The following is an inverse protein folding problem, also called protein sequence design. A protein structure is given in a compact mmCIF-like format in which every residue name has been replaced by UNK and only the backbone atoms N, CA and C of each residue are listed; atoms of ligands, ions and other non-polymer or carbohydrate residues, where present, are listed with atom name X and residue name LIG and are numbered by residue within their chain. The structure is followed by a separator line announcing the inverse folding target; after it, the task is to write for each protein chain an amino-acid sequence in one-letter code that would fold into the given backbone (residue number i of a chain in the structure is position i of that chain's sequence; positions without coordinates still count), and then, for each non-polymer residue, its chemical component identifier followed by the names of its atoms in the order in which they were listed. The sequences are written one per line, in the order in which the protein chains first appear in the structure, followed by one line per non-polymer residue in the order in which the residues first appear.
data_IF_246217965051
#
_entry.id   IF_246217965051
#
_cell.length_a   1.000
_cell.length_b   1.000
_cell.length_c   1.000
_cell.angle_alpha   90.00
_cell.angle_beta   90.00
_cell.angle_gamma   90.00
#
_symmetry.space_group_name_H-M   'P 1'
#
loop_
_entity.id
_entity.type
_entity.pdbx_description
1 polymer ?
#
# COMPACT_ATOMS: atom_id res chain seq x y z
N UNK A 1 19.03 -20.36 1.09
CA UNK A 1 19.86 -19.22 1.88
C UNK A 1 19.58 -19.83 3.37
N UNK A 2 21.10 -19.67 3.92
CA UNK A 2 21.05 -19.92 4.93
C UNK A 2 20.12 -18.65 6.10
N UNK A 3 19.13 -19.21 7.14
CA UNK A 3 18.57 -18.14 7.70
C UNK A 3 18.94 -17.41 9.05
N UNK A 4 20.21 -16.36 8.36
CA UNK A 4 20.66 -15.71 9.48
C UNK A 4 20.39 -14.53 10.17
N UNK A 5 20.25 -14.01 10.97
CA UNK A 5 19.74 -12.83 11.40
C UNK A 5 21.18 -11.77 10.64
N UNK A 6 21.92 -12.04 10.60
CA UNK A 6 22.89 -11.05 9.90
C UNK A 6 22.12 -10.49 8.37
N UNK A 7 22.29 -11.52 7.53
CA UNK A 7 21.66 -11.46 6.32
C UNK A 7 20.24 -10.40 6.45
N UNK A 8 19.32 -10.52 7.19
CA UNK A 8 17.78 -9.83 7.53
C UNK A 8 18.29 -8.89 7.84
N UNK A 9 19.07 -8.70 8.43
CA UNK A 9 19.52 -7.10 9.47
C UNK A 9 20.24 -6.03 7.78
N UNK A 10 20.94 -6.81 7.06
CA UNK A 10 21.29 -6.53 5.95
C UNK A 10 20.22 -6.11 4.63
N UNK A 11 19.03 -6.84 4.45
CA UNK A 11 17.55 -6.60 4.09
C UNK A 11 16.87 -5.46 4.53
N UNK A 12 17.04 -5.23 6.01
CA UNK A 12 15.89 -3.97 6.13
C UNK A 12 17.14 -3.03 6.25
N UNK A 13 18.29 -2.52 6.55
CA UNK A 13 19.03 -1.63 5.36
C UNK A 13 18.80 -1.32 4.46
N UNK A 14 19.04 -2.34 3.48
CA UNK A 14 18.38 -2.09 1.89
C UNK A 14 17.10 -1.53 1.87
N UNK A 15 16.04 -2.17 2.60
CA UNK A 15 15.02 -1.45 2.66
C UNK A 15 15.13 -0.08 2.96
N UNK A 16 15.82 0.35 3.97
CA UNK A 16 15.56 1.72 4.50
C UNK A 16 16.20 2.92 3.04
N UNK A 17 17.38 2.30 2.95
CA UNK A 17 17.77 2.95 1.64
C UNK A 17 16.90 2.92 0.36
N UNK A 18 16.33 1.89 -0.27
CA UNK A 18 15.13 1.85 -1.26
C UNK A 18 13.97 2.59 -0.76
N UNK A 19 13.24 3.01 0.51
CA UNK A 19 12.79 3.96 0.93
C UNK A 19 13.08 5.19 0.70
N UNK A 20 14.22 5.34 1.07
CA UNK A 20 15.11 7.35 1.15
C UNK A 20 15.42 7.39 -0.30
N UNK A 21 15.02 6.46 -1.21
CA UNK A 21 15.67 6.33 -2.73
C UNK A 21 14.35 7.12 -3.20
N UNK A 22 13.35 6.19 -3.26
CA UNK A 22 11.74 6.59 -3.29
C UNK A 22 11.05 7.21 -3.00
N UNK A 23 11.23 8.15 -1.76
CA UNK A 23 11.02 9.70 -1.16
C UNK A 23 11.93 10.55 -2.17
N UNK A 24 12.94 10.48 -2.23
CA UNK A 24 13.76 11.23 -3.05
C UNK A 24 13.18 11.64 -4.41
N UNK A 25 12.99 10.32 -5.09
CA UNK A 25 12.21 10.61 -6.45
C UNK A 25 11.08 10.69 -6.77
N UNK A 26 9.94 10.65 -5.22
CA UNK A 26 8.99 11.14 -5.33
C UNK A 26 8.85 12.57 -4.71
N UNK A 27 9.49 12.60 -3.96
CA UNK A 27 9.72 14.13 -4.32
C UNK A 27 10.19 14.83 -5.12
N UNK A 28 11.04 14.83 -5.65
CA UNK A 28 11.30 15.18 -7.30
C UNK A 28 9.76 15.39 -8.36
N UNK A 29 9.44 14.34 -8.71
CA UNK A 29 8.48 14.15 -8.88
C UNK A 29 7.45 15.04 -9.12
N UNK A 30 6.99 15.49 -7.40
CA UNK A 30 6.11 16.16 -6.79
C UNK A 30 6.55 17.92 -7.34
N UNK A 31 8.02 17.92 -7.36
CA UNK A 31 8.43 19.52 -7.57
C UNK A 31 7.65 19.56 -8.89
N UNK A 32 7.93 18.59 -10.03
CA UNK A 32 8.20 18.76 -10.94
C UNK A 32 6.68 19.13 -11.15
N UNK A 33 5.53 18.12 -10.86
CA UNK A 33 4.75 18.86 -10.68
C UNK A 33 3.75 20.07 -10.12
N UNK A 34 4.97 20.74 -9.63
CA UNK A 34 4.17 22.28 -9.16
C UNK A 34 3.98 22.01 -7.46
N UNK A 35 4.36 21.21 -6.89
CA UNK A 35 4.01 21.17 -5.46
C UNK A 35 5.21 20.48 -4.97
N UNK A 36 5.53 20.79 -3.87
CA UNK A 36 6.85 20.35 -2.75
C UNK A 36 6.28 19.54 -2.02
N UNK A 37 6.36 17.94 -1.80
CA UNK A 37 6.42 17.20 -0.91
C UNK A 37 7.10 17.19 0.23
N UNK A 38 6.29 17.23 1.58
CA UNK A 38 6.95 17.41 2.69
C UNK A 38 8.68 16.46 3.40
N UNK A 39 9.27 16.78 3.32
CA UNK A 39 10.54 16.49 3.93
C UNK A 39 10.60 15.78 5.07
N UNK A 40 9.49 16.51 6.00
CA UNK A 40 9.32 15.93 7.50
C UNK A 40 8.38 14.55 7.55
N UNK A 41 7.23 14.38 6.51
CA UNK A 41 6.82 13.01 6.01
C UNK A 41 7.53 12.04 6.02
N UNK A 42 8.55 12.35 5.30
CA UNK A 42 9.84 11.13 4.62
C UNK A 42 10.86 10.64 5.81
N UNK A 43 11.06 11.62 6.79
CA UNK A 43 11.90 12.01 7.76
C UNK A 43 11.13 10.90 8.89
N UNK A 44 9.86 11.36 9.12
CA UNK A 44 9.17 10.12 9.93
C UNK A 44 9.09 8.84 9.20
N UNK A 45 9.16 8.50 7.75
CA UNK A 45 9.16 7.16 8.06
C UNK A 45 9.97 6.42 7.36
N UNK A 46 11.08 7.29 7.30
CA UNK A 46 12.55 6.54 7.85
C UNK A 46 13.04 6.63 9.10
N UNK A 47 11.82 7.50 10.15
CA UNK A 47 12.65 6.80 11.27
C UNK A 47 12.24 5.64 11.84
N UNK A 48 11.26 5.17 11.28
CA UNK A 48 10.01 3.96 11.84
C UNK A 48 11.13 2.79 11.26
N UNK A 49 12.00 2.80 10.76
CA UNK A 49 12.74 1.90 10.83
C UNK A 49 13.78 1.57 11.87
N UNK A 50 14.01 2.55 12.89
CA UNK A 50 14.81 2.83 13.89
C UNK A 50 13.98 1.74 14.64
N UNK A 51 12.88 1.91 15.43
CA UNK A 51 11.87 0.55 16.61
C UNK A 51 12.13 -0.55 15.98
N UNK A 52 11.60 -0.72 14.45
CA UNK A 52 12.11 -2.17 14.02
C UNK A 52 13.56 -2.77 13.98
N UNK A 53 14.44 -1.97 13.60
CA UNK A 53 15.41 -3.11 13.84
C UNK A 53 16.17 -2.51 15.16
N UNK A 54 15.61 -2.35 16.11
CA UNK A 54 15.63 -2.42 17.62
C UNK A 54 15.29 -3.98 17.95
N UNK A 55 13.79 -3.79 17.82
CA UNK A 55 13.26 -5.70 17.89
C UNK A 55 13.91 -6.35 17.21
N UNK A 56 14.92 -6.25 16.01
CA UNK A 56 15.64 -7.06 15.01
C UNK A 56 16.69 -7.43 16.14
N UNK A 57 17.05 -6.56 16.63
CA UNK A 57 18.35 -7.07 17.20
C UNK A 57 18.24 -7.18 18.50
N UNK A 58 17.19 -6.65 19.17
CA UNK A 58 16.88 -7.52 20.69
C UNK A 58 16.30 -8.54 20.62
N UNK A 59 15.57 -9.05 19.38
CA UNK A 59 15.03 -10.85 19.00
C UNK A 59 16.36 -11.65 18.78
N UNK A 60 16.86 -11.21 17.80
CA UNK A 60 18.46 -11.96 17.73
C UNK A 60 19.36 -11.71 19.34
N UNK A 61 19.69 -11.15 19.47
CA UNK A 61 20.96 -11.20 20.34
C UNK A 61 20.08 -11.57 22.19
N UNK A 62 19.32 -10.67 22.25
CA UNK A 62 18.71 -11.02 24.06
C UNK A 62 17.79 -12.25 23.65
N UNK A 63 16.73 -13.04 22.54
CA UNK A 63 15.78 -13.73 22.67
C UNK A 63 16.47 -14.85 22.29
N UNK A 64 17.36 -14.88 21.43
CA UNK A 64 18.19 -15.67 20.41
C UNK A 64 17.16 -16.77 19.72
N UNK A 65 16.09 -15.37 18.64
CA UNK A 65 14.86 -16.16 18.09
C UNK A 65 15.98 -16.99 16.63
N UNK A 66 15.27 -18.35 16.96
CA UNK A 66 15.51 -19.52 15.92
C UNK A 66 14.56 -19.71 14.65
N UNK A 67 13.51 -19.07 15.06
CA UNK A 67 12.81 -19.21 14.34
C UNK A 67 12.65 -18.63 12.75
N UNK A 68 11.84 -18.37 11.73
CA UNK A 68 12.04 -18.12 10.63
C UNK A 68 12.01 -16.58 10.36
N UNK A 69 13.02 -16.02 9.75
CA UNK A 69 13.24 -14.34 9.73
C UNK A 69 12.47 -14.12 8.67
N UNK A 70 12.65 -15.13 7.36
CA UNK A 70 11.73 -14.80 6.17
C UNK A 70 10.65 -13.75 6.23
N UNK A 71 9.41 -14.39 7.46
CA UNK A 71 8.38 -13.65 7.40
C UNK A 71 8.48 -12.41 8.19
N UNK A 72 9.56 -11.94 8.70
CA UNK A 72 9.84 -10.46 9.67
C UNK A 72 10.36 -10.03 8.24
N UNK A 73 11.43 -10.31 7.53
CA UNK A 73 11.67 -9.61 6.33
C UNK A 73 11.00 -9.10 5.46
N UNK A 74 9.97 -10.33 5.23
CA UNK A 74 8.68 -9.84 3.76
C UNK A 74 7.61 -8.94 4.34
N UNK A 75 7.05 -9.41 5.89
CA UNK A 75 6.36 -8.33 6.63
C UNK A 75 6.54 -6.75 6.40
N UNK A 76 8.07 -6.27 7.03
CA UNK A 76 8.49 -5.29 6.55
C UNK A 76 8.95 -4.47 5.17
N UNK A 77 9.04 -5.23 3.86
CA UNK A 77 8.95 -5.15 2.82
C UNK A 77 7.59 -4.86 2.50
N UNK A 78 6.40 -5.72 3.00
CA UNK A 78 5.50 -5.16 2.49
C UNK A 78 5.15 -3.95 3.19
N UNK A 79 5.42 -3.71 4.61
CA UNK A 79 5.26 -2.19 4.96
C UNK A 79 6.09 -1.33 4.43
N UNK A 80 7.63 -1.50 4.02
CA UNK A 80 8.25 -0.09 3.27
C UNK A 80 7.35 -0.16 2.43
N UNK A 81 6.57 -0.81 1.35
CA UNK A 81 6.05 -0.67 0.08
C UNK A 81 4.77 0.44 0.51
N UNK A 82 3.96 0.11 1.50
CA UNK A 82 3.20 0.66 2.34
C UNK A 82 3.68 2.19 2.15
N UNK A 83 4.60 2.34 3.08
CA UNK A 83 4.94 3.61 3.18
C UNK A 83 5.66 4.75 1.86
N UNK A 84 5.76 3.98 0.94
CA UNK A 84 6.48 4.85 -0.07
C UNK A 84 4.50 5.36 -0.91
N UNK A 85 4.06 4.04 -0.88
CA UNK A 85 2.53 4.83 -1.78
C UNK A 85 1.74 5.57 -0.80
N UNK A 86 1.94 5.63 1.18
CA UNK A 86 0.95 6.47 1.61
C UNK A 86 2.20 7.89 1.79
N UNK A 87 3.07 7.71 1.60
CA UNK A 87 4.38 9.15 1.46
C UNK A 87 3.65 9.62 -0.01
N UNK A 88 3.45 9.27 -1.31
CA UNK A 88 3.03 9.70 -2.30
C UNK A 88 1.50 10.27 -1.91
N UNK A 89 1.01 9.81 -1.71
CA UNK A 89 -0.79 9.64 -1.37
C UNK A 89 -1.01 10.94 -0.30
N UNK A 90 -0.18 11.05 0.75
CA UNK A 90 0.09 12.43 1.99
C UNK A 90 0.45 13.23 1.59
N UNK A 91 1.45 13.18 0.63
CA UNK A 91 2.39 14.67 0.18
C UNK A 91 1.52 15.62 -0.85
N UNK A 92 0.80 14.56 -1.60
CA UNK A 92 -0.50 15.02 -3.00
C UNK A 92 -1.39 16.68 -2.02
N UNK A 93 -1.36 17.10 -2.28
CA UNK A 93 -2.44 18.77 -1.80
C UNK A 93 -3.38 18.25 -2.43
N UNK A 94 -3.64 17.20 -3.40
CA UNK A 94 -5.26 16.76 -3.69
C UNK A 94 -6.05 16.19 -2.79
N UNK A 95 -5.03 15.26 -2.11
CA UNK A 95 -5.58 14.33 -1.08
C UNK A 95 -5.88 14.71 0.33
N UNK A 96 -4.76 16.31 0.39
CA UNK A 96 -4.65 16.83 1.60
C UNK A 96 -5.52 17.81 2.14
N UNK A 97 -5.92 18.76 0.82
CA UNK A 97 -6.99 19.97 1.06
C UNK A 97 -8.38 19.23 1.26
N UNK A 98 -9.29 20.80 2.03
CA UNK A 98 -10.52 20.23 2.35
C UNK A 98 -11.39 20.42 0.91
N UNK A 99 -10.88 20.95 -0.39
CA UNK A 99 -11.93 21.54 -1.39
C UNK A 99 -10.67 20.47 -2.60
N UNK A 100 -10.60 19.37 -2.77
CA UNK A 100 -10.45 18.39 -3.89
C UNK A 100 -10.31 19.27 -5.27
N UNK A 101 -11.34 19.38 -5.37
CA UNK A 101 -11.46 20.06 -6.97
C UNK A 101 -10.97 21.23 -7.02
N UNK A 102 -10.29 22.12 -6.71
CA UNK A 102 -9.90 23.43 -6.57
C UNK A 102 -8.03 22.83 -7.09
N UNK A 103 -7.69 22.41 -5.66
CA UNK A 103 -6.18 22.01 -5.51
C UNK A 103 -6.20 20.70 -7.29
N UNK A 104 -6.76 20.54 -7.63
CA UNK A 104 -6.91 19.38 -8.95
C UNK A 104 -6.57 20.10 -10.11
N UNK A 105 -7.28 21.63 -9.95
CA UNK A 105 -7.53 22.43 -11.27
C UNK A 105 -6.48 23.19 -11.41
N UNK A 106 -5.64 23.67 -10.14
CA UNK A 106 -4.44 24.20 -10.03
C UNK A 106 -3.52 23.31 -10.34
N UNK A 107 -3.20 22.34 -9.97
CA UNK A 107 -2.10 20.97 -10.46
C UNK A 107 -2.31 21.21 -11.99
N UNK A 108 -3.53 20.73 -12.33
CA UNK A 108 -3.40 20.56 -13.82
C UNK A 108 -3.37 21.58 -14.60
N UNK A 109 -3.34 23.11 -14.25
CA UNK A 109 -2.89 24.51 -14.92
C UNK A 109 -1.58 24.28 -14.68
N UNK A 110 -0.92 23.90 -13.20
CA UNK A 110 0.65 24.38 -13.36
C UNK A 110 0.84 22.83 -14.14
N UNK A 111 1.00 21.91 -14.55
CA UNK A 111 1.33 20.75 -15.66
C UNK A 111 1.45 21.47 -17.17
N UNK A 112 -0.17 21.93 -17.24
CA UNK A 112 -0.18 22.75 -18.67
C UNK A 112 1.40 23.77 -18.81
N UNK A 113 1.28 24.52 -18.06
CA UNK A 113 1.87 26.13 -18.07
C UNK A 113 3.25 25.49 -18.17
N UNK A 114 3.67 24.18 -17.26
CA UNK A 114 5.04 23.35 -17.63
C UNK A 114 5.13 22.55 -19.35
N UNK A 115 4.20 22.19 -19.18
CA UNK A 115 4.23 21.62 -20.91
C UNK A 115 4.08 22.55 -21.93
N UNK A 116 4.25 23.53 -21.69
CA UNK A 116 4.25 24.71 -22.58
C UNK A 116 5.81 25.22 -22.73
N UNK A 117 6.39 25.35 -21.17
CA UNK A 117 7.98 25.27 -21.43
C UNK A 117 8.56 24.04 -21.97
N UNK A 118 8.53 23.12 -21.76
CA UNK A 118 9.46 21.85 -21.77
C UNK A 118 8.80 21.59 -23.19
N UNK A 119 7.61 21.38 -23.93
CA UNK A 119 8.11 20.75 -25.14
C UNK A 119 7.19 21.39 -26.08
N UNK A 120 6.91 22.85 -25.93
CA UNK A 120 6.55 23.69 -27.07
C UNK A 120 8.16 23.95 -27.73
N UNK A 121 8.40 24.09 -29.29
CA UNK A 121 9.33 24.21 -30.12
C UNK A 121 9.21 25.91 -29.83
N UNK A 122 10.66 25.97 -30.41
CA UNK A 122 10.44 28.13 -30.66
C UNK A 122 9.45 28.12 -31.78
N UNK A 123 9.51 27.77 -32.94
CA UNK A 123 8.70 28.22 -34.06
C UNK A 123 7.07 28.28 -33.71
N UNK A 124 6.89 27.28 -32.64
CA UNK A 124 5.45 26.81 -32.34
C UNK A 124 5.16 27.91 -30.95
N UNK A 125 6.04 28.83 -30.15
CA UNK A 125 6.48 29.71 -28.79
C UNK A 125 6.21 30.90 -29.82
N UNK A 126 6.83 31.20 -30.70
CA UNK A 126 6.82 32.24 -31.28
C UNK A 126 5.25 32.34 -32.19
N UNK A 127 4.71 31.43 -32.79
CA UNK A 127 3.36 31.56 -33.61
C UNK A 127 1.96 31.67 -32.45
N UNK A 128 2.49 31.31 -30.67
CA UNK A 128 1.24 31.15 -30.20
C UNK A 128 1.37 32.18 -29.10
N UNK A 129 3.19 32.96 -28.61
CA UNK A 129 3.09 33.90 -27.86
C UNK A 129 4.35 34.78 -28.51
N UNK A 130 4.68 34.96 -29.71
CA UNK A 130 5.28 36.15 -30.32
C UNK A 130 6.59 35.95 -30.11
N UNK A 131 7.24 35.38 -29.05
CA UNK A 131 8.16 35.00 -28.88
C UNK A 131 8.99 33.82 -28.48
N UNK A 132 9.71 33.40 -29.52
CA UNK A 132 10.41 31.83 -28.98
C UNK A 132 11.04 31.73 -27.75
N UNK A 133 11.49 32.64 -27.28
CA UNK A 133 11.93 31.99 -25.83
C UNK A 133 10.76 32.55 -24.53
N UNK A 134 9.58 32.79 -25.42
CA UNK A 134 8.68 32.58 -24.25
C UNK A 134 8.50 31.30 -23.07
N UNK A 135 8.91 31.99 -21.87
CA UNK A 135 9.05 31.42 -20.62
C UNK A 135 7.59 31.60 -19.71
N UNK A 136 6.66 30.48 -19.31
CA UNK A 136 5.53 30.79 -18.02
C UNK A 136 6.28 31.22 -16.85
N UNK A 137 5.74 31.97 -16.45
CA UNK A 137 6.13 31.97 -14.93
C UNK A 137 5.69 30.97 -14.20
N UNK A 138 6.58 30.00 -14.34
CA UNK A 138 5.68 29.01 -13.30
C UNK A 138 6.04 29.42 -11.59
N UNK A 139 4.87 29.83 -11.17
CA UNK A 139 5.39 30.28 -9.66
C UNK A 139 4.88 28.67 -9.27
N UNK A 140 6.01 27.65 -8.77
CA UNK A 140 6.19 26.86 -7.71
C UNK A 140 5.80 27.80 -6.61
N UNK A 141 5.20 27.89 -6.08
CA UNK A 141 4.49 27.94 -4.64
C UNK A 141 4.92 26.65 -3.88
N UNK A 142 6.17 26.51 -3.95
CA UNK A 142 6.89 25.62 -3.24
C UNK A 142 7.05 26.05 -1.82
N UNK A 143 7.31 27.61 -1.33
CA UNK A 143 7.40 27.63 -0.20
C UNK A 143 5.82 28.18 0.67
N UNK A 144 4.96 28.05 0.07
CA UNK A 144 3.96 28.32 0.83
C UNK A 144 2.89 26.86 1.09
N UNK A 145 3.21 25.76 0.28
CA UNK A 145 2.90 24.15 1.13
C UNK A 145 3.71 23.75 1.99
N UNK A 146 5.21 23.76 1.94
CA UNK A 146 6.10 23.35 3.21
C UNK A 146 5.43 23.69 4.72
N UNK A 147 4.46 24.35 4.83
CA UNK A 147 3.43 24.45 5.89
C UNK A 147 2.45 24.47 5.98
N UNK A 148 2.18 22.89 5.40
CA UNK A 148 0.87 21.93 5.61
C UNK A 148 1.17 20.89 6.63
N UNK A 149 2.61 20.97 7.08
CA UNK A 149 2.98 19.42 7.28
C UNK A 149 3.76 20.60 8.59
N UNK A 150 3.54 19.98 9.55
CA UNK A 150 4.12 20.76 11.06
C UNK A 150 4.39 19.36 11.62
N UNK A 151 5.40 19.63 12.55
CA UNK A 151 5.62 18.27 13.57
C UNK A 151 4.60 17.97 14.40
N UNK A 152 3.92 19.05 15.04
CA UNK A 152 2.30 18.66 15.49
C UNK A 152 1.59 17.84 14.82
N UNK A 153 1.38 18.43 13.58
CA UNK A 153 0.49 17.51 12.28
C UNK A 153 0.83 16.18 12.32
N UNK A 154 1.72 16.00 11.98
CA UNK A 154 2.48 14.11 11.84
C UNK A 154 2.27 13.67 12.92
N UNK A 155 2.58 13.83 14.17
CA UNK A 155 1.95 12.83 14.93
C UNK A 155 0.43 12.70 15.34
N UNK A 156 -0.27 13.78 15.21
CA UNK A 156 -1.51 13.66 14.93
C UNK A 156 -2.75 13.27 13.70
N UNK A 157 -1.89 12.99 13.07
CA UNK A 157 -2.68 12.79 11.96
C UNK A 157 -3.08 11.45 11.23
N UNK A 158 -3.76 11.28 10.11
CA UNK A 158 -3.98 9.60 9.98
C UNK A 158 -2.98 9.00 9.40
N UNK A 159 -1.98 9.61 8.88
CA UNK A 159 -1.04 8.94 8.00
C UNK A 159 -0.40 8.16 8.95
N UNK A 160 0.12 9.00 10.30
CA UNK A 160 0.85 8.28 11.41
C UNK A 160 0.30 7.21 11.90
N UNK A 161 -0.92 7.14 12.24
CA UNK A 161 -2.01 6.29 13.18
C UNK A 161 -2.08 5.16 11.75
N UNK A 162 -1.97 5.12 10.59
CA UNK A 162 -2.03 4.04 10.06
C UNK A 162 -1.06 3.26 9.94
N UNK A 163 0.05 3.72 10.14
CA UNK A 163 1.28 3.40 10.10
C UNK A 163 1.78 2.41 11.66
N UNK A 164 1.50 3.58 12.20
CA UNK A 164 1.50 2.76 14.02
C UNK A 164 0.15 1.32 13.84
N UNK A 165 -0.83 1.73 13.39
CA UNK A 165 -1.69 0.56 13.05
C UNK A 165 -1.27 -0.79 12.47
N UNK A 166 -0.51 -0.37 11.29
CA UNK A 166 -0.48 -1.54 10.80
C UNK A 166 1.15 -2.29 11.30
N UNK A 167 1.90 -1.49 11.61
CA UNK A 167 3.01 -1.95 12.76
C UNK A 167 2.24 -3.08 14.15
N UNK A 168 1.07 -2.42 14.79
CA UNK A 168 0.65 -3.60 15.76
C UNK A 168 0.36 -4.44 14.85
N UNK A 169 -1.00 -4.45 13.69
CA UNK A 169 -1.81 -5.18 13.04
C UNK A 169 -0.41 -6.14 12.67
N UNK A 170 0.61 -6.24 12.33
CA UNK A 170 1.76 -7.40 11.84
C UNK A 170 2.20 -7.54 13.10
N UNK A 171 2.18 -7.23 14.50
CA UNK A 171 2.33 -7.80 15.63
C UNK A 171 1.82 -8.67 16.13
N UNK A 172 0.60 -8.14 15.76
CA UNK A 172 -0.93 -8.80 16.45
C UNK A 172 -0.88 -10.19 15.44
N UNK A 173 -0.76 -10.01 14.00
CA UNK A 173 -0.78 -11.22 12.98
C UNK A 173 0.31 -12.35 13.34
N UNK A 174 1.86 -11.59 13.48
CA UNK A 174 2.52 -12.98 13.82
C UNK A 174 2.36 -13.77 14.98
N UNK A 175 1.72 -12.75 16.59
CA UNK A 175 1.68 -13.60 17.52
C UNK A 175 0.47 -14.40 17.44
N UNK A 176 -0.85 -14.16 16.52
CA UNK A 176 -1.47 -14.73 16.21
C UNK A 176 -1.61 -16.36 15.42
N UNK A 177 -0.44 -15.75 14.29
CA UNK A 177 0.65 -17.43 13.50
C UNK A 177 1.20 -18.14 14.24
N UNK A 178 1.76 -18.21 15.74
CA UNK A 178 2.19 -18.74 16.61
C UNK A 178 1.37 -20.10 17.22
N UNK A 179 -0.09 -19.54 16.90
CA UNK A 179 -1.06 -20.07 18.09
C UNK A 179 -1.67 -21.46 16.86
N UNK A 180 -1.09 -22.61 17.05
CA UNK A 180 -1.51 -23.66 16.66
C UNK A 180 -3.20 -23.76 16.71
N UNK A 181 -3.73 -23.68 17.21
CA UNK A 181 -5.23 -23.64 17.62
C UNK A 181 -5.99 -23.14 16.77
N UNK A 182 -5.52 -21.39 16.37
CA UNK A 182 -6.06 -20.41 15.68
C UNK A 182 -5.68 -21.39 13.92
N UNK A 183 -4.74 -21.24 13.79
CA UNK A 183 -4.67 -21.47 12.46
C UNK A 183 -5.36 -22.44 12.03
N UNK A 184 -5.74 -24.07 12.83
CA UNK A 184 -6.46 -25.03 12.91
C UNK A 184 -8.32 -24.32 12.95
N UNK A 185 -8.06 -23.44 13.47
CA UNK A 185 -10.06 -22.71 13.16
C UNK A 185 -9.84 -22.18 12.17
N UNK A 186 -8.80 -21.59 11.82
CA UNK A 186 -8.91 -20.61 10.41
C UNK A 186 -9.11 -21.58 9.34
N UNK A 187 -8.59 -22.45 9.15
CA UNK A 187 -8.31 -23.86 8.59
C UNK A 187 -9.63 -24.35 8.13
N UNK A 188 -10.40 -24.93 9.68
CA UNK A 188 -11.42 -25.66 9.24
C UNK A 188 -12.36 -24.17 9.18
N UNK A 189 -12.84 -23.10 9.49
CA UNK A 189 -13.66 -22.58 9.09
C UNK A 189 -13.40 -21.25 7.96
N UNK A 190 -11.97 -21.94 6.97
CA UNK A 190 -12.39 -20.96 5.68
C UNK A 190 -12.93 -20.63 4.79
N UNK A 191 -14.40 -21.65 4.27
CA UNK A 191 -14.72 -21.35 3.59
C UNK A 191 -16.03 -20.14 4.34
N UNK A 192 -16.65 -20.63 5.70
CA UNK A 192 -17.32 -19.12 6.42
C UNK A 192 -17.05 -18.30 7.07
N UNK A 193 -15.32 -17.84 6.64
CA UNK A 193 -14.64 -16.81 7.03
C UNK A 193 -14.71 -15.99 5.22
N UNK A 194 -14.92 -16.92 3.99
CA UNK A 194 -15.20 -16.42 2.90
C UNK A 194 -16.75 -15.65 2.49
N UNK A 195 -16.79 -16.84 2.95
CA UNK A 195 -18.93 -16.30 2.77
C UNK A 195 -19.05 -15.46 3.51
N UNK A 196 -18.38 -14.91 5.45
CA UNK A 196 -19.10 -13.84 6.23
C UNK A 196 -18.28 -12.18 5.83
N UNK A 197 -17.13 -12.70 5.21
CA UNK A 197 -16.70 -11.44 4.24
C UNK A 197 -17.42 -11.18 3.35
N UNK A 198 -17.40 -12.06 2.36
CA UNK A 198 -17.92 -11.47 0.82
C UNK A 198 -19.15 -11.12 0.75
N UNK A 199 -20.18 -11.61 1.70
CA UNK A 199 -21.86 -11.77 1.46
C UNK A 199 -22.39 -10.33 1.74
N UNK A 200 -21.76 -9.90 3.20
CA UNK A 200 -21.86 -8.38 2.97
C UNK A 200 -21.77 -7.15 2.16
N UNK A 201 -20.38 -7.48 1.53
CA UNK A 201 -19.71 -6.23 0.33
C UNK A 201 -20.46 -6.76 -0.98
N UNK A 202 -20.79 -7.69 -1.09
CA UNK A 202 -21.55 -8.33 -1.98
C UNK A 202 -22.86 -7.62 -2.26
N UNK A 203 -23.84 -7.58 -1.49
CA UNK A 203 -24.78 -6.69 -0.93
C UNK A 203 -24.63 -5.62 -0.74
N UNK A 204 -23.64 -5.16 -0.12
CA UNK A 204 -23.16 -3.26 -0.55
C UNK A 204 -23.09 -2.96 -2.17
N UNK A 205 -22.23 -3.86 -2.79
CA UNK A 205 -22.19 -4.01 -4.32
C UNK A 205 -23.06 -4.02 -4.89
N UNK A 206 -24.60 -4.73 -4.61
CA UNK A 206 -25.74 -4.61 -5.24
C UNK A 206 -26.40 -3.60 -5.25
N UNK A 207 -26.66 -3.23 -3.63
CA UNK A 207 -27.39 -2.02 -3.24
C UNK A 207 -27.24 -0.81 -3.19
N UNK A 208 -25.45 -0.42 -3.06
CA UNK A 208 -24.95 1.00 -2.70
C UNK A 208 -23.98 0.99 -3.35
N UNK A 209 -23.72 0.54 -4.70
CA UNK A 209 -22.82 0.88 -6.00
C UNK A 209 -23.78 1.90 -6.70
N UNK A 210 -22.74 3.18 -7.00
CA UNK A 210 -23.54 3.59 -8.59
C UNK A 210 -22.04 3.85 -9.50
N UNK A 211 -22.15 2.90 -10.72
CA UNK A 211 -21.12 3.26 -12.05
C UNK A 211 -20.11 1.84 -11.04
N UNK A 212 -20.25 0.97 -10.62
CA UNK A 212 -19.21 -0.15 -9.99
C UNK A 212 -18.35 0.58 -8.80
N UNK A 213 -18.76 1.93 -8.16
CA UNK A 213 -18.28 2.77 -7.37
C UNK A 213 -18.68 2.28 -5.91
N UNK A 214 -17.58 2.83 -4.81
CA UNK A 214 -18.49 2.59 -3.65
C UNK A 214 -17.59 3.56 -2.73
N UNK A 215 -18.44 4.22 -1.73
CA UNK A 215 -17.35 5.06 -0.69
C UNK A 215 -16.68 6.17 -1.90
N UNK A 216 -17.04 6.75 -2.88
CA UNK A 216 -16.52 7.88 -4.10
C UNK A 216 -15.66 7.57 -5.11
N UNK A 217 -14.91 6.43 -4.65
CA UNK A 217 -13.54 6.02 -6.05
C UNK A 217 -13.40 4.30 -4.97
N UNK A 218 -13.41 3.82 -4.29
CA UNK A 218 -13.15 2.31 -4.25
C UNK A 218 -14.50 1.12 -4.59
N UNK A 219 -13.68 0.22 -5.13
CA UNK A 219 -14.65 -1.01 -5.48
C UNK A 219 -15.16 -1.48 -3.93
N UNK A 220 -16.49 -1.94 -4.16
CA UNK A 220 -16.62 -2.70 -2.98
C UNK A 220 -15.93 -4.25 -2.55
N UNK A 221 -14.99 -4.56 -3.50
CA UNK A 221 -14.61 -6.02 -3.60
C UNK A 221 -12.73 -5.44 -3.04
N UNK A 222 -12.46 -4.32 -2.65
CA UNK A 222 -11.18 -4.03 -2.47
C UNK A 222 -10.93 -4.81 -0.81
N UNK A 223 -11.68 -4.39 0.24
CA UNK A 223 -11.53 -5.27 1.16
C UNK A 223 -11.67 -6.65 1.29
N UNK A 224 -12.15 -7.18 0.49
CA UNK A 224 -12.53 -8.33 0.78
C UNK A 224 -11.78 -9.58 -0.17
N UNK A 225 -10.80 -8.67 -0.55
CA UNK A 225 -9.70 -9.29 -1.47
C UNK A 225 -8.32 -10.12 -0.62
N UNK A 226 -8.43 -9.36 0.55
CA UNK A 226 -7.46 -10.11 1.68
C UNK A 226 -8.32 -11.92 2.36
N UNK A 227 -9.39 -11.25 2.41
CA UNK A 227 -10.16 -12.16 3.63
C UNK A 227 -10.92 -13.78 2.63
N UNK A 228 -10.99 -13.13 1.01
CA UNK A 228 -10.70 -13.92 -0.22
C UNK A 228 -9.89 -14.98 -0.13
N UNK A 229 -8.28 -14.29 0.04
CA UNK A 229 -7.01 -15.10 -0.14
C UNK A 229 -7.11 -15.93 1.69
N UNK A 230 -7.21 -15.37 2.54
CA UNK A 230 -7.20 -15.88 3.20
C UNK A 230 -7.93 -17.39 3.57
N UNK A 231 -9.54 -17.04 3.13
CA UNK A 231 -10.31 -18.43 2.84
C UNK A 231 -9.79 -19.44 1.70
N UNK A 232 -9.15 -18.67 0.64
CA UNK A 232 -9.01 -19.39 -0.38
C UNK A 232 -7.27 -20.53 -0.05
N UNK A 233 -6.55 -19.85 0.83
CA UNK A 233 -5.71 -20.50 1.33
C UNK A 233 -5.97 -21.79 2.25
N UNK A 234 -6.88 -21.28 2.86
CA UNK A 234 -7.00 -22.44 3.87
C UNK A 234 -7.94 -23.19 3.37
N UNK A 235 -8.83 -23.22 2.42
CA UNK A 235 -9.52 -24.66 1.36
C UNK A 235 -8.52 -24.89 0.80
N UNK A 236 -7.77 -24.61 0.69
CA UNK A 236 -6.32 -25.34 -0.23
C UNK A 236 -5.53 -26.13 0.73
N UNK A 237 -4.98 -25.40 1.67
CA UNK A 237 -4.23 -26.35 3.05
C UNK A 237 -4.93 -27.73 3.54
N UNK A 238 -6.18 -27.40 3.62
CA UNK A 238 -7.47 -28.59 4.29
C UNK A 238 -7.32 -29.67 3.31
N UNK A 239 -7.51 -29.23 1.48
CA UNK A 239 -7.72 -29.99 0.89
C UNK A 239 -7.35 -30.19 -0.51
N UNK A 240 -5.61 -30.06 -0.57
CA UNK A 240 -4.83 -29.86 -0.99
C UNK A 240 -4.79 -31.82 -1.36
N UNK A 241 -4.49 -32.39 -0.69
CA UNK A 241 -4.33 -33.84 -1.25
C UNK A 241 -5.76 -34.53 -1.92
N UNK A 242 -6.80 -33.78 -1.24
CA UNK A 242 -7.69 -34.62 -1.96
C UNK A 242 -7.87 -33.89 -3.29
N UNK A 243 -7.66 -32.77 -3.89
CA UNK A 243 -7.76 -31.67 -4.65
C UNK A 243 -6.09 -32.34 -5.81
N UNK A 244 -5.61 -33.11 -5.09
CA UNK A 244 -4.42 -33.64 -6.24
C UNK A 244 -4.93 -34.67 -6.32
N UNK A 245 -5.55 -35.26 -5.92
CA UNK A 245 -6.05 -37.32 -6.19
C UNK A 245 -7.43 -36.74 -7.36
N UNK A 246 -6.90 -36.79 -8.98
CA UNK A 246 -7.48 -36.70 -9.89
C UNK A 246 -8.34 -38.11 -10.62
N UNK A 247 -9.69 -38.06 -10.60
CA UNK A 247 -9.88 -39.60 -11.55
C UNK A 247 -9.93 -38.37 -13.00
N UNK A 248 -9.91 -38.89 -13.71
CA UNK A 248 -10.19 -38.47 -15.35
C UNK A 248 -9.54 -36.86 -15.42
N UNK A 249 -8.95 -36.64 -14.63
CA UNK A 249 -7.66 -35.27 -14.83
C UNK A 249 -8.93 -34.41 -13.56
N UNK A 250 -9.95 -34.65 -13.14
CA UNK A 250 -11.04 -33.67 -12.50
C UNK A 250 -10.69 -34.31 -10.72
N UNK A 251 -10.67 -33.61 -9.81
CA UNK A 251 -10.78 -33.89 -8.41
C UNK A 251 -12.17 -34.10 -8.10
N UNK A 252 -12.18 -34.59 -6.94
CA UNK A 252 -13.64 -35.21 -6.52
C UNK A 252 -14.66 -33.56 -6.19
N UNK A 253 -15.94 -33.59 -6.78
CA UNK A 253 -16.70 -32.64 -6.98
C UNK A 253 -17.07 -32.25 -5.12
N UNK A 254 -17.07 -32.74 -4.12
CA UNK A 254 -17.28 -32.47 -3.04
C UNK A 254 -15.94 -31.57 -2.51
N UNK A 255 -15.07 -31.68 -3.20
CA UNK A 255 -13.74 -30.42 -2.64
C UNK A 255 -13.77 -29.41 -3.94
N UNK A 256 -13.88 -29.81 -5.11
CA UNK A 256 -14.03 -28.81 -5.99
C UNK A 256 -15.16 -27.94 -5.83
N UNK A 257 -16.33 -28.04 -5.63
CA UNK A 257 -17.23 -27.18 -5.47
C UNK A 257 -16.95 -25.75 -4.67
N UNK A 258 -16.56 -26.00 -3.41
CA UNK A 258 -16.52 -25.00 -2.20
C UNK A 258 -15.32 -24.05 -2.99
N UNK A 259 -14.09 -24.70 -3.44
CA UNK A 259 -13.35 -24.29 -4.10
C UNK A 259 -13.75 -23.63 -5.30
N UNK A 260 -14.31 -23.46 -6.04
CA UNK A 260 -14.91 -22.96 -7.89
C UNK A 260 -15.86 -21.68 -7.23
N UNK A 261 -16.74 -21.82 -6.03
CA UNK A 261 -17.63 -20.85 -5.86
C UNK A 261 -16.60 -19.79 -4.99
N UNK A 262 -16.09 -19.73 -4.54
CA UNK A 262 -15.09 -19.20 -3.76
C UNK A 262 -14.37 -18.55 -4.74
N UNK A 263 -13.78 -19.46 -5.87
CA UNK A 263 -12.78 -18.47 -6.91
C UNK A 263 -13.28 -17.59 -7.85
N UNK A 264 -15.11 -17.98 -7.75
CA UNK A 264 -15.64 -17.06 -8.80
C UNK A 264 -16.01 -16.06 -8.04
N UNK A 265 -16.32 -15.46 -7.21
CA UNK A 265 -16.61 -14.91 -6.32
C UNK A 265 -16.05 -13.31 -6.49
N UNK A 266 -14.87 -13.40 -6.45
CA UNK A 266 -14.43 -11.78 -7.63
C UNK A 266 -14.51 -12.04 -9.17
N UNK A 267 -15.36 -12.86 -9.45
CA UNK A 267 -15.51 -12.56 -11.10
C UNK A 267 -17.43 -12.12 -11.58
N UNK A 268 -17.96 -12.16 -9.96
CA UNK A 268 -19.34 -12.42 -10.12
C UNK A 268 -19.64 -10.51 -9.72
#
# INVERSE_FOLDING_TARGET
MRNRPSTHLLLLLILFALNALGYLALYRAGVTRGYAPSLLLALRDLMLFAPIAFVAVWLARRHKYAGDWTLFTVAILLFSFGQIVQYRLFTDPEYSAKSKTAERLEKMNTLRLRYVNDHYDEIKKRALFGDPNFRVNVNAQAEDNEQYWTVTRIFTSPSTWILFGALLLFAAGFALSLRDDLLLWVQQHSFLIGLVTAAPFLLIAIVASSGGKFLGRTTPWEPVKISFLVSYAGILAMHYRNLSRTYWGLPPVRFLLPFLIVALLPVI
#
